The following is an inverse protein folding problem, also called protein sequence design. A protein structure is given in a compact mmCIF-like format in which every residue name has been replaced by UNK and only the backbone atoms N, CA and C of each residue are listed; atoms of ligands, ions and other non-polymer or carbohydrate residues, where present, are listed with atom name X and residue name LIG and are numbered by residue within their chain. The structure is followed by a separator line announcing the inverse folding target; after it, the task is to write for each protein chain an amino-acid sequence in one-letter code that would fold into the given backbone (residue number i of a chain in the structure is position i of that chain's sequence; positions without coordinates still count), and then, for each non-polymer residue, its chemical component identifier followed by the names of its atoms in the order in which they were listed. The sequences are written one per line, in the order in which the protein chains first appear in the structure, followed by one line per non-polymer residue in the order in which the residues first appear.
data_IF_623520711353
#
_entry.id   IF_623520711353
#
_cell.length_a   1.000
_cell.length_b   1.000
_cell.length_c   1.000
_cell.angle_alpha   90.00
_cell.angle_beta   90.00
_cell.angle_gamma   90.00
#
_symmetry.space_group_name_H-M   'P 1'
#
loop_
_entity.id
_entity.type
_entity.pdbx_description
1 polymer ?
#
# COMPACT_ATOMS: atom_id res chain seq x y z
N UNK A 1 -9.84 -92.87 -9.02
CA UNK A 1 -11.40 -93.08 -9.80
C UNK A 1 -12.28 -92.47 -9.84
N UNK A 2 -12.63 -91.62 -10.96
CA UNK A 2 -12.72 -91.83 -12.55
C UNK A 2 -13.00 -90.79 -13.17
N UNK A 3 -11.77 -90.88 -14.13
CA UNK A 3 -11.92 -90.06 -15.47
C UNK A 3 -12.92 -90.25 -16.62
N UNK A 4 -13.52 -89.50 -16.90
CA UNK A 4 -13.79 -89.52 -18.68
C UNK A 4 -13.75 -88.10 -19.03
N UNK A 5 -13.38 -87.86 -20.72
CA UNK A 5 -13.34 -86.78 -21.94
C UNK A 5 -14.76 -86.30 -21.93
N UNK A 6 -15.02 -85.10 -23.00
CA UNK A 6 -13.89 -84.14 -23.79
C UNK A 6 -14.64 -83.25 -24.51
N UNK A 7 -14.63 -82.19 -25.03
CA UNK A 7 -14.58 -81.70 -26.44
C UNK A 7 -16.20 -80.91 -26.82
N UNK A 8 -16.31 -79.74 -27.37
CA UNK A 8 -15.82 -78.72 -28.35
C UNK A 8 -16.59 -77.48 -28.66
N UNK A 9 -16.13 -76.41 -29.13
CA UNK A 9 -16.38 -75.06 -28.98
C UNK A 9 -17.14 -74.90 -30.31
N UNK A 10 -18.30 -73.67 -29.88
CA UNK A 10 -19.37 -72.58 -31.24
C UNK A 10 -19.12 -71.50 -30.64
N UNK A 11 -18.56 -70.36 -31.50
CA UNK A 11 -19.22 -69.04 -31.06
C UNK A 11 -20.49 -68.94 -32.60
N UNK A 12 -21.30 -67.63 -32.57
CA UNK A 12 -21.79 -67.00 -33.45
C UNK A 12 -21.53 -65.75 -33.48
N UNK A 13 -22.30 -64.67 -34.51
CA UNK A 13 -21.32 -63.61 -34.56
C UNK A 13 -21.74 -62.10 -35.08
N UNK A 14 -21.14 -61.58 -35.88
CA UNK A 14 -21.62 -59.79 -36.18
C UNK A 14 -22.31 -59.74 -36.92
N UNK A 15 -23.07 -58.36 -36.48
CA UNK A 15 -23.71 -56.96 -37.17
C UNK A 15 -24.90 -57.11 -38.78
N UNK A 16 -25.45 -55.85 -38.92
CA UNK A 16 -25.25 -54.95 -39.60
C UNK A 16 -26.56 -54.76 -40.11
N UNK A 17 -27.09 -53.19 -39.52
CA UNK A 17 -28.14 -52.07 -41.10
C UNK A 17 -29.52 -52.67 -41.14
N UNK A 18 -30.32 -51.83 -41.50
CA UNK A 18 -30.71 -50.52 -41.66
C UNK A 18 -31.90 -49.59 -41.58
N UNK A 19 -32.73 -48.76 -41.27
CA UNK A 19 -33.44 -47.60 -41.86
C UNK A 19 -34.76 -47.84 -41.57
N UNK A 20 -35.70 -46.63 -40.99
CA UNK A 20 -36.76 -46.95 -41.66
C UNK A 20 -37.37 -45.62 -40.58
N UNK A 21 -37.76 -44.17 -41.09
CA UNK A 21 -37.73 -43.08 -41.14
C UNK A 21 -39.52 -42.50 -40.76
N UNK A 22 -39.38 -41.66 -39.69
CA UNK A 22 -40.48 -40.52 -39.88
C UNK A 22 -41.87 -40.81 -38.68
N UNK A 23 -42.60 -40.80 -37.81
CA UNK A 23 -42.98 -39.49 -37.78
C UNK A 23 -43.40 -38.97 -36.34
N UNK A 24 -43.44 -37.45 -35.83
CA UNK A 24 -44.29 -36.46 -35.29
C UNK A 24 -44.27 -36.46 -33.83
N UNK A 25 -43.46 -35.24 -33.26
CA UNK A 25 -43.53 -34.58 -32.10
C UNK A 25 -44.17 -35.03 -31.13
N UNK A 26 -43.86 -34.62 -29.74
CA UNK A 26 -43.78 -33.21 -28.75
C UNK A 26 -43.03 -33.39 -27.76
N UNK A 27 -41.91 -32.54 -27.10
CA UNK A 27 -41.71 -32.39 -26.06
C UNK A 27 -40.52 -31.21 -26.13
N UNK A 28 -40.79 -30.06 -25.67
CA UNK A 28 -39.56 -28.92 -25.99
C UNK A 28 -38.68 -29.10 -25.03
N UNK A 29 -37.49 -28.97 -25.33
CA UNK A 29 -36.27 -28.50 -24.91
C UNK A 29 -35.77 -27.16 -25.12
N UNK A 30 -35.74 -26.13 -23.63
CA UNK A 30 -34.84 -25.14 -23.99
C UNK A 30 -33.61 -25.12 -23.91
N UNK A 31 -33.37 -25.19 -24.97
CA UNK A 31 -31.72 -25.04 -25.23
C UNK A 31 -31.38 -23.24 -25.16
N UNK A 32 -31.29 -22.89 -23.71
CA UNK A 32 -30.90 -21.37 -23.52
C UNK A 32 -29.03 -21.25 -24.09
N UNK A 33 -29.56 -20.76 -25.09
CA UNK A 33 -28.15 -20.43 -25.94
C UNK A 33 -27.27 -19.53 -25.03
N UNK A 34 -26.08 -19.72 -24.73
CA UNK A 34 -24.65 -19.24 -23.90
C UNK A 34 -25.12 -17.83 -24.19
N UNK A 35 -25.31 -16.96 -24.08
CA UNK A 35 -24.98 -15.35 -24.11
C UNK A 35 -23.83 -14.71 -24.43
N UNK A 36 -23.65 -14.48 -25.45
CA UNK A 36 -21.95 -14.03 -26.17
C UNK A 36 -21.32 -13.22 -25.11
N UNK A 37 -21.95 -12.45 -23.66
CA UNK A 37 -21.32 -12.13 -22.93
C UNK A 37 -20.83 -13.28 -21.73
N UNK A 38 -21.27 -14.58 -21.70
CA UNK A 38 -21.15 -15.66 -20.75
C UNK A 38 -20.00 -16.35 -21.63
N UNK A 39 -19.94 -16.11 -23.01
CA UNK A 39 -19.05 -16.80 -23.76
C UNK A 39 -17.60 -15.88 -24.01
N UNK A 40 -18.06 -14.55 -23.71
CA UNK A 40 -17.07 -13.66 -23.77
C UNK A 40 -16.19 -13.52 -22.32
N UNK A 41 -16.88 -13.97 -21.28
CA UNK A 41 -16.39 -13.87 -19.69
C UNK A 41 -15.61 -15.53 -19.69
N UNK A 42 -16.27 -16.77 -19.91
CA UNK A 42 -15.63 -18.03 -20.27
C UNK A 42 -13.85 -17.45 -21.26
N UNK A 43 -13.80 -17.44 -22.15
CA UNK A 43 -12.83 -17.57 -23.14
C UNK A 43 -11.62 -16.29 -22.36
N UNK A 44 -12.16 -15.20 -21.51
CA UNK A 44 -11.29 -14.67 -21.14
C UNK A 44 -10.66 -15.13 -19.46
N UNK A 45 -11.13 -16.55 -19.21
CA UNK A 45 -11.47 -16.87 -17.89
C UNK A 45 -10.07 -18.14 -18.16
N UNK A 46 -10.11 -18.63 -19.74
CA UNK A 46 -9.25 -19.42 -20.09
C UNK A 46 -7.86 -18.95 -20.57
N UNK A 47 -8.52 -17.53 -20.82
CA UNK A 47 -7.19 -17.04 -21.63
C UNK A 47 -6.13 -16.31 -20.55
N UNK A 48 -6.81 -16.21 -19.46
CA UNK A 48 -6.14 -15.77 -17.91
C UNK A 48 -5.91 -17.23 -17.14
N UNK A 49 -6.06 -18.32 -17.44
CA UNK A 49 -5.86 -19.56 -17.08
C UNK A 49 -4.18 -20.27 -17.40
N UNK A 50 -4.61 -19.80 -18.81
CA UNK A 50 -3.06 -19.83 -20.13
C UNK A 50 -2.47 -19.23 -19.66
N UNK A 51 -2.43 -18.20 -19.62
CA UNK A 51 -1.63 -16.66 -19.06
C UNK A 51 -0.55 -16.82 -17.52
N UNK A 52 -1.60 -17.59 -16.64
CA UNK A 52 -1.10 -17.98 -15.10
C UNK A 52 -0.20 -18.82 -15.52
N UNK A 53 -0.78 -20.05 -16.34
CA UNK A 53 -0.04 -21.50 -16.22
C UNK A 53 1.57 -20.98 -17.43
N UNK A 54 1.74 -20.11 -18.27
CA UNK A 54 2.66 -19.82 -19.22
C UNK A 54 3.51 -19.13 -17.97
N UNK A 55 2.90 -18.31 -17.82
CA UNK A 55 3.58 -17.36 -16.25
C UNK A 55 4.47 -18.45 -15.08
N UNK A 56 3.61 -19.21 -15.18
CA UNK A 56 3.96 -20.82 -13.79
C UNK A 56 5.34 -21.14 -14.37
N UNK A 57 5.05 -21.58 -15.98
CA UNK A 57 6.25 -22.39 -16.67
C UNK A 57 6.86 -21.72 -16.69
N UNK A 58 6.95 -20.30 -17.08
CA UNK A 58 8.22 -19.26 -17.90
C UNK A 58 9.09 -19.37 -16.18
N UNK A 59 8.56 -18.81 -15.26
CA UNK A 59 9.12 -19.09 -14.10
C UNK A 59 10.03 -20.32 -13.34
N UNK A 60 9.57 -21.39 -13.68
CA UNK A 60 9.65 -22.89 -13.52
C UNK A 60 11.09 -22.87 -14.63
N UNK A 61 11.24 -22.78 -16.06
CA UNK A 61 12.21 -23.00 -16.62
C UNK A 61 13.55 -21.98 -16.23
N UNK A 62 13.18 -20.65 -15.91
CA UNK A 62 13.56 -19.54 -15.68
C UNK A 62 14.48 -20.12 -14.21
N UNK A 63 14.12 -20.54 -13.82
CA UNK A 63 14.27 -21.38 -12.23
C UNK A 63 15.35 -22.40 -12.06
N UNK A 64 15.00 -23.29 -13.14
CA UNK A 64 15.99 -24.14 -13.53
C UNK A 64 17.14 -24.01 -14.47
N UNK A 65 17.04 -22.70 -15.39
CA UNK A 65 17.99 -22.34 -16.33
C UNK A 65 18.97 -21.57 -15.22
N UNK A 66 18.55 -21.12 -13.82
CA UNK A 66 19.59 -20.64 -12.95
C UNK A 66 20.08 -21.61 -12.14
N UNK A 67 19.30 -22.79 -11.80
CA UNK A 67 19.94 -23.98 -11.02
C UNK A 67 20.64 -24.43 -11.64
N UNK A 68 20.39 -25.05 -13.17
CA UNK A 68 21.73 -25.78 -13.81
C UNK A 68 22.79 -24.61 -14.37
N UNK A 69 22.82 -22.95 -14.50
CA UNK A 69 24.18 -22.62 -15.08
C UNK A 69 24.59 -22.24 -13.71
N UNK A 70 23.89 -22.75 -12.51
CA UNK A 70 25.13 -22.23 -11.15
C UNK A 70 24.69 -21.01 -10.66
N UNK A 71 23.98 -20.25 -11.06
CA UNK A 71 23.70 -18.72 -10.53
C UNK A 71 23.30 -18.28 -9.89
N UNK A 72 22.24 -19.52 -9.30
CA UNK A 72 22.16 -19.38 -7.93
C UNK A 72 21.64 -20.28 -6.64
N UNK A 73 22.55 -20.36 -6.24
CA UNK A 73 22.97 -21.48 -4.66
C UNK A 73 21.26 -21.93 -4.66
N UNK A 74 21.36 -23.31 -4.39
CA UNK A 74 20.09 -23.94 -3.74
C UNK A 74 19.70 -23.26 -2.48
N UNK A 75 18.53 -22.93 -3.01
CA UNK A 75 17.05 -22.27 -1.49
C UNK A 75 18.20 -23.28 -0.46
N UNK A 76 18.78 -22.50 0.33
CA UNK A 76 19.20 -23.37 1.81
C UNK A 76 17.88 -23.53 2.32
N UNK A 77 17.84 -25.22 2.46
CA UNK A 77 16.90 -25.60 3.22
C UNK A 77 17.02 -24.72 4.54
N UNK A 78 15.13 -24.66 4.84
CA UNK A 78 14.97 -23.67 5.85
C UNK A 78 15.02 -25.01 7.10
N UNK A 79 16.20 -24.52 8.18
CA UNK A 79 16.10 -24.94 9.09
C UNK A 79 15.14 -25.49 10.34
N UNK A 80 14.03 -25.82 10.09
CA UNK A 80 12.73 -26.43 10.77
C UNK A 80 12.81 -26.86 12.06
N UNK A 81 13.88 -27.35 12.90
CA UNK A 81 14.08 -27.66 14.03
C UNK A 81 14.06 -26.35 15.07
N UNK A 82 13.33 -26.83 16.32
CA UNK A 82 12.63 -25.87 17.20
C UNK A 82 13.56 -24.59 17.85
N UNK A 83 14.86 -25.16 17.84
CA UNK A 83 15.76 -23.91 18.06
C UNK A 83 16.21 -23.06 16.81
N UNK A 84 15.91 -23.49 15.86
CA UNK A 84 16.00 -22.82 14.67
C UNK A 84 14.47 -21.93 14.62
N UNK A 85 13.52 -22.14 14.83
CA UNK A 85 12.62 -21.48 15.35
C UNK A 85 12.23 -20.88 16.37
N UNK A 86 12.93 -20.79 16.97
CA UNK A 86 13.22 -20.00 18.63
C UNK A 86 13.85 -18.76 18.23
N UNK A 87 14.84 -19.15 17.55
CA UNK A 87 15.88 -18.20 17.55
C UNK A 87 15.26 -17.22 16.12
N UNK A 88 14.42 -17.21 15.13
CA UNK A 88 13.74 -16.83 13.92
C UNK A 88 13.06 -16.09 14.69
N UNK A 89 11.80 -16.03 16.07
CA UNK A 89 11.10 -15.95 16.69
C UNK A 89 11.20 -14.56 17.35
N UNK A 90 12.72 -14.79 18.11
CA UNK A 90 13.73 -13.77 18.98
C UNK A 90 14.46 -12.58 17.92
N UNK A 91 14.67 -13.00 17.11
CA UNK A 91 15.04 -12.02 15.92
C UNK A 91 13.89 -11.37 15.30
N UNK A 92 12.94 -11.49 15.29
CA UNK A 92 11.37 -10.82 15.48
C UNK A 92 11.04 -9.91 15.87
N UNK A 93 10.47 -10.60 17.19
CA UNK A 93 10.80 -10.08 18.58
C UNK A 93 11.47 -9.17 18.51
N UNK A 94 13.26 -9.34 18.84
CA UNK A 94 13.94 -8.03 19.05
C UNK A 94 14.11 -7.06 17.73
N UNK A 95 14.20 -6.81 16.54
CA UNK A 95 14.11 -6.61 15.14
C UNK A 95 12.55 -5.50 15.21
N UNK A 96 11.15 -6.17 15.79
CA UNK A 96 10.11 -5.30 16.29
C UNK A 96 10.50 -4.19 17.74
N UNK A 97 10.84 -4.44 18.94
CA UNK A 97 11.27 -3.73 19.78
C UNK A 97 12.56 -2.42 19.80
N UNK A 98 13.73 -3.35 18.38
CA UNK A 98 14.17 -1.98 18.56
C UNK A 98 14.09 -1.09 17.18
N UNK A 99 12.37 -1.58 16.27
CA UNK A 99 12.05 -0.58 15.48
C UNK A 99 11.27 0.14 16.74
N UNK A 100 10.61 -0.03 17.62
CA UNK A 100 9.31 0.45 18.24
C UNK A 100 10.19 1.58 19.30
N UNK A 101 11.54 1.47 19.95
CA UNK A 101 12.45 1.93 20.78
C UNK A 101 13.15 3.49 19.77
N UNK A 102 13.24 2.83 18.25
CA UNK A 102 13.82 3.95 17.87
C UNK A 102 12.67 4.91 17.32
N UNK A 103 11.71 4.32 17.47
CA UNK A 103 10.41 5.16 17.14
C UNK A 103 9.93 6.03 18.10
N UNK A 104 10.09 5.92 19.11
CA UNK A 104 9.81 6.50 20.53
C UNK A 104 10.61 7.58 20.66
N UNK A 105 11.79 7.67 20.04
CA UNK A 105 13.14 8.36 20.10
C UNK A 105 12.85 9.04 18.72
N UNK A 106 12.18 9.22 18.07
CA UNK A 106 12.06 9.73 16.61
C UNK A 106 11.30 10.79 16.70
N UNK A 107 10.74 11.66 15.31
CA UNK A 107 10.07 12.43 15.09
C UNK A 107 8.77 12.21 15.45
N UNK A 108 7.76 13.14 16.60
CA UNK A 108 6.56 12.79 16.76
C UNK A 108 5.70 13.24 15.73
N UNK A 109 4.86 12.57 15.12
CA UNK A 109 3.91 13.43 13.82
C UNK A 109 2.50 12.87 14.01
N UNK A 110 1.65 13.94 13.90
CA UNK A 110 -0.03 13.73 14.10
C UNK A 110 -0.04 13.85 12.48
N UNK A 111 -1.57 12.94 12.00
CA UNK A 111 -2.40 13.19 11.05
C UNK A 111 -3.34 13.38 11.66
N UNK A 112 -4.57 14.42 11.53
CA UNK A 112 -5.48 15.31 11.97
C UNK A 112 -6.81 15.02 11.08
N UNK A 113 -7.26 14.40 11.41
CA UNK A 113 -8.59 13.83 10.80
C UNK A 113 -9.57 14.63 10.93
N UNK A 114 -9.57 15.43 11.61
CA UNK A 114 -11.19 16.42 12.11
C UNK A 114 -11.78 16.92 11.20
N UNK A 115 -10.88 17.46 9.83
CA UNK A 115 -11.99 17.35 8.42
C UNK A 115 -12.59 16.92 8.19
N UNK A 116 -13.20 15.47 8.59
CA UNK A 116 -13.57 14.52 7.99
C UNK A 116 -15.46 14.95 6.99
N UNK A 117 -16.43 15.54 7.94
CA UNK A 117 -17.31 16.23 7.21
C UNK A 117 -17.33 16.94 6.02
N UNK A 118 -16.07 17.58 5.73
CA UNK A 118 -15.74 18.16 4.70
C UNK A 118 -15.13 17.77 3.62
N UNK A 119 -15.16 16.94 4.13
CA UNK A 119 -14.62 15.31 2.91
C UNK A 119 -15.75 14.77 1.89
N UNK A 120 -15.76 14.31 0.77
CA UNK A 120 -16.89 13.19 -0.17
C UNK A 120 -16.24 12.12 0.09
N UNK A 121 -17.35 11.08 -0.03
CA UNK A 121 -16.89 9.72 0.35
C UNK A 121 -15.43 9.31 -0.38
N UNK A 122 -15.32 9.50 -1.84
CA UNK A 122 -14.18 9.22 -2.45
C UNK A 122 -12.96 9.71 -1.84
N UNK A 123 -12.89 11.22 -1.63
CA UNK A 123 -11.78 11.94 -0.91
C UNK A 123 -11.70 11.35 0.61
N UNK A 124 -12.42 11.21 1.37
CA UNK A 124 -12.08 10.07 2.74
C UNK A 124 -11.52 8.52 2.21
N UNK A 125 -11.93 7.95 1.57
CA UNK A 125 -11.11 6.74 0.47
C UNK A 125 -9.72 6.97 0.32
N UNK A 126 -9.60 8.34 -0.37
CA UNK A 126 -8.23 8.78 -0.91
C UNK A 126 -7.44 8.82 0.40
N UNK A 127 -7.69 9.66 1.37
CA UNK A 127 -6.81 9.81 2.70
C UNK A 127 -6.59 8.64 3.51
N UNK A 128 -7.51 7.39 3.57
CA UNK A 128 -7.21 6.57 4.19
C UNK A 128 -5.89 5.45 3.46
N UNK A 129 -5.94 5.71 1.97
CA UNK A 129 -5.09 5.00 1.25
C UNK A 129 -3.25 5.84 1.27
N UNK A 130 -3.66 7.28 1.64
CA UNK A 130 -2.63 7.98 1.85
C UNK A 130 -1.78 7.97 3.36
N UNK A 131 -2.70 7.75 4.23
CA UNK A 131 -2.53 7.09 5.62
C UNK A 131 -2.00 5.51 5.61
N UNK A 132 -2.40 4.83 4.95
CA UNK A 132 -1.79 3.26 4.61
C UNK A 132 -0.56 3.45 4.08
N UNK A 133 -0.23 4.47 3.23
CA UNK A 133 1.01 5.02 2.48
C UNK A 133 2.05 5.64 3.30
N UNK A 134 1.56 6.44 4.11
CA UNK A 134 2.48 6.85 5.53
C UNK A 134 3.12 5.89 6.35
N UNK A 135 2.53 4.55 6.18
CA UNK A 135 2.79 3.98 7.53
C UNK A 135 4.07 2.90 6.62
N UNK A 136 3.40 2.43 5.26
CA UNK A 136 4.56 1.78 4.53
C UNK A 136 5.14 2.78 4.37
N UNK A 137 6.01 3.85 3.74
CA UNK A 137 7.07 4.97 4.28
C UNK A 137 7.40 4.43 5.67
N UNK A 138 7.02 4.40 7.07
CA UNK A 138 7.59 4.60 8.25
C UNK A 138 8.04 2.83 8.57
N UNK A 139 7.68 2.27 7.74
CA UNK A 139 7.98 0.88 8.39
C UNK A 139 9.18 0.60 7.60
N UNK A 140 9.64 0.89 6.45
CA UNK A 140 11.24 1.06 6.06
C UNK A 140 11.68 2.38 5.68
N UNK A 141 11.38 3.00 6.96
CA UNK A 141 12.26 4.28 7.24
C UNK A 141 13.77 3.62 8.16
N UNK A 142 14.58 4.04 8.23
CA UNK A 142 15.96 3.77 9.06
C UNK A 142 15.43 4.37 10.35
N UNK A 143 14.66 6.05 10.49
CA UNK A 143 14.13 6.51 11.73
C UNK A 143 13.27 6.78 11.49
N UNK A 144 13.16 6.00 11.94
CA UNK A 144 11.04 5.87 12.21
C UNK A 144 10.61 6.77 12.99
N UNK A 145 9.07 7.62 12.84
CA UNK A 145 8.61 8.67 13.21
C UNK A 145 7.92 7.42 14.55
N UNK A 146 7.17 8.20 15.44
CA UNK A 146 6.17 8.22 16.36
C UNK A 146 4.80 9.03 15.42
N UNK A 147 4.09 7.79 15.00
CA UNK A 147 2.94 8.70 14.28
C UNK A 147 1.75 8.28 14.89
N UNK A 148 0.62 9.61 15.38
CA UNK A 148 -0.75 9.78 15.77
C UNK A 148 -1.81 9.79 14.80
N UNK A 149 -2.46 9.09 14.47
CA UNK A 149 -3.87 9.74 13.90
C UNK A 149 -4.64 10.32 14.59
N UNK A 150 -5.21 11.40 14.67
CA UNK A 150 -6.12 11.93 15.97
C UNK A 150 -7.56 12.59 15.11
N UNK A 151 -8.28 12.59 16.37
CA UNK A 151 -9.92 13.21 15.53
C UNK A 151 -10.56 11.77 14.78
N UNK A 152 -9.38 10.20 15.02
CA UNK A 152 -10.08 9.47 14.11
C UNK A 152 -11.42 8.53 14.23
N UNK A 153 -12.55 8.96 13.73
CA UNK A 153 -14.13 8.81 13.47
C UNK A 153 -14.32 8.29 12.28
N UNK A 154 -15.62 7.88 12.20
CA UNK A 154 -16.41 8.20 10.92
C UNK A 154 -15.89 6.75 9.94
N UNK A 155 -15.81 7.54 8.95
CA UNK A 155 -16.32 6.84 7.51
C UNK A 155 -14.66 6.68 7.47
N UNK A 156 -13.68 7.63 7.60
CA UNK A 156 -12.23 7.32 7.39
C UNK A 156 -12.05 6.50 8.52
N UNK A 157 -12.14 6.30 9.57
CA UNK A 157 -12.16 5.10 10.82
C UNK A 157 -12.06 3.84 10.11
N UNK A 158 -13.50 3.55 9.60
CA UNK A 158 -13.94 2.35 9.17
C UNK A 158 -13.61 2.02 7.66
N UNK A 159 -12.56 2.77 6.69
CA UNK A 159 -11.66 2.50 5.94
C UNK A 159 -10.66 1.64 6.42
N UNK A 160 -10.10 2.31 7.26
CA UNK A 160 -8.28 2.24 7.90
C UNK A 160 -8.58 0.57 8.20
N UNK A 161 -10.10 0.05 9.08
CA UNK A 161 -10.06 -0.98 9.67
C UNK A 161 -10.35 -1.76 8.70
N UNK A 162 -10.54 -1.59 7.29
CA UNK A 162 -10.94 -2.55 6.57
C UNK A 162 -9.36 -3.31 5.91
N UNK A 163 -8.60 -2.68 6.42
CA UNK A 163 -6.62 -2.84 5.73
C UNK A 163 -6.23 -3.72 6.94
N UNK A 164 -6.10 -4.51 5.79
CA UNK A 164 -5.28 -5.52 7.01
C UNK A 164 -4.30 -5.79 8.16
N UNK A 165 -4.12 -5.80 9.69
CA UNK A 165 -3.09 -5.18 10.23
C UNK A 165 -3.32 -4.04 10.70
N UNK A 166 -3.93 -3.35 10.54
CA UNK A 166 -4.42 -2.28 10.62
C UNK A 166 -4.40 -1.66 12.45
N UNK A 167 -4.97 -2.22 13.32
CA UNK A 167 -4.72 -2.18 14.95
C UNK A 167 -3.59 -2.53 15.38
N UNK A 168 -2.56 -3.18 14.57
CA UNK A 168 -1.04 -4.39 14.71
C UNK A 168 0.07 -3.38 14.23
N UNK A 169 -0.25 -2.11 13.49
CA UNK A 169 0.73 -0.91 13.17
C UNK A 169 1.76 -0.30 13.98
N UNK A 170 2.81 -0.75 13.57
CA UNK A 170 4.01 -0.21 14.42
C UNK A 170 4.23 1.16 14.44
N UNK A 171 4.47 1.95 15.36
CA UNK A 171 4.80 3.45 15.64
C UNK A 171 3.49 4.34 14.76
N UNK A 172 2.40 3.59 14.79
CA UNK A 172 1.07 4.43 13.86
C UNK A 172 -0.10 3.88 15.13
N UNK A 173 -0.46 5.28 15.77
CA UNK A 173 -1.71 4.97 16.37
C UNK A 173 -2.83 5.96 16.25
N UNK A 174 -4.04 5.28 16.35
CA UNK A 174 -5.30 5.79 15.70
C UNK A 174 -5.94 6.46 17.36
N UNK A 175 -6.54 7.31 17.65
CA UNK A 175 -6.98 8.03 18.88
C UNK A 175 -8.44 9.22 18.12
N UNK A 176 -9.26 8.69 18.53
CA UNK A 176 -10.86 9.48 18.46
C UNK A 176 -10.30 10.74 19.09
N UNK A 177 -9.66 11.57 20.02
CA UNK A 177 -9.25 12.76 20.70
C UNK A 177 -8.58 13.27 19.67
N UNK A 178 -8.89 14.81 20.04
CA UNK A 178 -8.20 15.66 19.25
C UNK A 178 -6.92 15.78 19.93
N UNK A 179 -5.72 16.28 18.60
CA UNK A 179 -4.18 16.55 18.94
C UNK A 179 -4.14 17.42 20.49
N UNK A 180 -4.83 18.63 20.75
CA UNK A 180 -4.85 19.51 21.27
C UNK A 180 -4.62 18.78 22.41
N UNK A 181 -5.70 17.94 23.06
CA UNK A 181 -5.41 17.58 24.06
C UNK A 181 -4.86 16.44 24.30
N UNK A 182 -4.33 15.69 23.36
CA UNK A 182 -2.96 14.36 23.46
C UNK A 182 -1.48 15.00 23.68
N UNK A 183 -1.01 16.20 23.33
CA UNK A 183 -0.10 16.70 23.29
C UNK A 183 -0.01 18.37 24.19
N UNK A 184 1.35 18.52 24.29
CA UNK A 184 1.48 19.99 25.19
C UNK A 184 1.31 20.86 23.91
N UNK A 185 0.55 21.99 23.65
CA UNK A 185 0.07 23.06 22.86
C UNK A 185 1.61 23.90 22.12
N UNK A 186 2.59 24.18 23.58
CA UNK A 186 3.70 24.65 23.19
C UNK A 186 4.93 23.43 22.52
N UNK A 187 4.49 22.30 21.93
CA UNK A 187 4.91 21.43 21.73
C UNK A 187 4.57 21.35 20.13
N UNK A 188 3.51 21.49 20.08
CA UNK A 188 3.04 21.62 18.73
C UNK A 188 3.29 22.49 17.35
N UNK A 189 3.37 22.44 16.59
CA UNK A 189 3.79 22.58 15.12
C UNK A 189 2.89 22.08 14.09
N UNK A 190 2.07 23.03 13.37
CA UNK A 190 1.19 22.69 12.39
C UNK A 190 1.84 22.72 11.10
N UNK A 191 1.65 21.99 10.08
CA UNK A 191 2.50 22.16 8.57
C UNK A 191 1.39 22.58 7.53
N UNK A 192 1.51 23.49 7.32
CA UNK A 192 0.61 24.35 6.22
C UNK A 192 1.17 24.53 5.32
N UNK A 193 0.70 24.95 3.88
CA UNK A 193 1.43 25.91 3.23
C UNK A 193 1.61 27.01 3.28
N UNK A 194 0.35 27.65 3.45
CA UNK A 194 0.11 28.90 3.89
C UNK A 194 0.52 29.39 4.90
N UNK A 195 1.47 28.94 5.77
CA UNK A 195 2.38 29.61 7.25
C UNK A 195 3.24 30.40 6.03
N UNK A 196 3.15 31.82 7.31
CA UNK A 196 4.35 32.74 6.57
C UNK A 196 5.80 31.80 7.09
N UNK A 197 6.28 31.16 7.91
CA UNK A 197 7.35 30.61 8.50
C UNK A 197 7.73 29.63 7.80
N UNK A 198 9.07 29.43 7.48
CA UNK A 198 9.21 28.23 7.16
C UNK A 198 10.52 27.30 7.68
N UNK A 199 10.01 26.19 7.86
CA UNK A 199 10.41 25.11 8.46
C UNK A 199 12.23 24.55 8.10
N UNK A 200 12.95 24.35 8.92
CA UNK A 200 14.16 24.55 8.60
C UNK A 200 14.93 23.07 9.26
N UNK A 201 14.34 22.68 10.54
CA UNK A 201 14.89 21.90 11.30
C UNK A 201 13.77 20.97 11.76
N UNK A 202 13.95 19.98 11.93
CA UNK A 202 12.71 18.74 12.99
C UNK A 202 13.29 18.45 14.14
N UNK A 203 12.88 18.82 15.46
CA UNK A 203 12.70 18.92 16.44
C UNK A 203 12.10 17.72 17.27
N UNK A 204 13.20 16.67 17.88
CA UNK A 204 12.12 15.61 19.04
C UNK A 204 11.46 15.57 20.05
N UNK A 205 11.49 17.64 20.70
CA UNK A 205 10.53 17.92 21.58
C UNK A 205 9.88 18.59 20.96
N UNK A 206 9.23 18.43 20.08
CA UNK A 206 8.15 18.74 19.09
C UNK A 206 7.14 17.75 18.29
N UNK A 207 6.11 17.94 18.23
CA UNK A 207 4.92 17.19 17.40
C UNK A 207 4.68 18.17 15.94
N UNK A 208 4.64 17.51 14.93
CA UNK A 208 4.59 17.82 13.76
C UNK A 208 2.99 17.76 13.15
N UNK A 209 2.25 18.55 12.96
CA UNK A 209 0.60 18.10 12.42
C UNK A 209 0.68 18.66 10.96
N UNK A 210 0.73 16.85 10.70
CA UNK A 210 -0.55 17.25 9.15
C UNK A 210 -1.89 17.12 9.25
N UNK A 211 -2.31 17.97 8.42
CA UNK A 211 -3.77 17.87 7.97
C UNK A 211 -4.09 16.52 6.99
N UNK A 212 -5.19 16.00 7.90
CA UNK A 212 -5.81 14.65 7.26
C UNK A 212 -6.50 15.14 6.67
N UNK A 213 -6.47 15.60 5.37
CA UNK A 213 -7.08 16.33 4.33
C UNK A 213 -7.07 16.18 3.09
N UNK A 214 -8.17 15.72 1.98
CA UNK A 214 -8.24 15.79 0.72
C UNK A 214 -9.04 16.48 -0.02
N UNK A 215 -8.45 17.94 -0.47
CA UNK A 215 -9.52 18.35 -0.69
C UNK A 215 -9.24 19.11 -2.25
N UNK A 216 -7.82 18.84 -2.96
CA UNK A 216 -7.25 19.40 -3.88
C UNK A 216 -6.83 20.98 -4.03
N UNK A 217 -7.01 21.64 -2.62
CA UNK A 217 -7.02 22.82 -2.61
C UNK A 217 -7.97 23.53 -2.69
N UNK A 218 -9.19 22.55 -2.55
CA UNK A 218 -10.37 23.88 -2.73
C UNK A 218 -10.83 24.75 -1.47
N UNK A 219 -9.97 23.83 -0.12
CA UNK A 219 -10.02 24.77 1.19
C UNK A 219 -9.28 25.16 1.58
N UNK A 220 -8.49 26.56 0.81
CA UNK A 220 -7.90 27.08 1.08
C UNK A 220 -7.65 27.94 2.83
N UNK A 221 -6.16 28.06 3.45
CA UNK A 221 -6.16 28.49 4.10
C UNK A 221 -6.69 27.34 5.54
N UNK A 222 -7.79 26.71 5.60
CA UNK A 222 -8.48 25.93 6.45
C UNK A 222 -7.47 25.53 7.56
N UNK A 223 -6.53 24.93 7.42
CA UNK A 223 -5.42 24.35 8.50
C UNK A 223 -4.74 25.38 8.90
N UNK A 224 -4.27 26.55 8.64
CA UNK A 224 -3.56 27.32 8.76
C UNK A 224 -4.13 28.42 9.60
N UNK A 225 -5.41 28.76 9.35
CA UNK A 225 -6.80 29.41 10.38
C UNK A 225 -6.76 28.54 11.79
N UNK A 226 -7.07 27.15 11.35
CA UNK A 226 -7.51 26.56 12.74
C UNK A 226 -6.33 26.54 13.71
N UNK A 227 -5.06 26.65 13.55
CA UNK A 227 -3.93 26.65 14.26
C UNK A 227 -3.59 27.91 14.89
N UNK A 228 -4.00 28.71 14.31
CA UNK A 228 -3.68 30.40 14.49
C UNK A 228 -5.00 30.76 15.45
N UNK A 229 -6.23 30.35 15.18
CA UNK A 229 -7.02 30.09 16.05
C UNK A 229 -7.11 29.51 17.38
N UNK A 230 -6.09 28.48 17.32
CA UNK A 230 -5.69 27.54 18.48
C UNK A 230 -4.89 27.96 18.87
N UNK A 231 -3.90 29.51 18.45
CA UNK A 231 -2.57 29.66 18.82
C UNK A 231 -1.97 28.92 18.85
N UNK A 232 -1.60 28.07 18.00
CA UNK A 232 -0.21 27.15 18.03
C UNK A 232 1.06 27.35 16.86
N UNK A 233 1.87 26.87 17.03
CA UNK A 233 3.05 27.23 16.24
C UNK A 233 2.73 26.47 14.82
N UNK A 234 2.91 27.96 13.40
CA UNK A 234 2.69 26.98 12.28
C UNK A 234 4.10 27.17 11.26
N UNK A 235 4.08 26.29 10.27
CA UNK A 235 5.05 26.39 9.34
C UNK A 235 5.30 25.86 8.20
N UNK A 236 5.01 25.70 6.84
CA UNK A 236 5.58 25.45 5.42
C UNK A 236 6.89 24.43 5.75
N UNK A 237 6.51 24.17 4.50
CA UNK A 237 7.79 23.12 4.13
C UNK A 237 8.72 23.92 3.14
N UNK A 238 10.43 24.21 3.04
CA UNK A 238 11.03 24.84 2.66
C UNK A 238 10.86 24.41 0.60
N UNK A 239 9.58 24.16 0.36
CA UNK A 239 9.35 23.75 -1.43
C UNK A 239 10.08 24.91 -2.03
N UNK A 240 10.06 26.05 -1.73
CA UNK A 240 10.22 27.41 -2.68
C UNK A 240 11.69 27.51 -2.93
N UNK A 241 12.70 27.32 -1.48
CA UNK A 241 13.68 27.22 -1.78
C UNK A 241 14.73 26.28 -2.20
N UNK A 242 14.02 24.90 -2.57
CA UNK A 242 14.74 23.88 -3.40
C UNK A 242 13.72 23.30 -4.27
N UNK A 243 13.06 23.67 -4.94
CA UNK A 243 12.34 22.77 -6.26
C UNK A 243 11.96 24.13 -7.01
N UNK A 244 12.08 24.52 -7.85
CA UNK A 244 11.30 24.54 -9.37
C UNK A 244 10.18 23.92 -9.40
N UNK A 245 9.01 24.35 -9.12
CA UNK A 245 8.10 23.44 -9.42
C UNK A 245 6.78 24.20 -10.56
N UNK A 246 7.61 25.16 -11.59
CA UNK A 246 7.05 25.64 -12.52
C UNK A 246 5.03 26.22 -12.05
N UNK A 247 3.93 25.75 -12.97
CA UNK A 247 2.78 26.10 -12.85
C UNK A 247 2.34 24.90 -11.71
N UNK A 248 3.33 23.99 -10.93
CA UNK A 248 2.43 23.06 -10.20
C UNK A 248 2.17 23.14 -9.06
N UNK A 249 0.91 23.31 -8.32
CA UNK A 249 0.36 23.51 -6.64
C UNK A 249 1.44 22.84 -5.55
N UNK A 250 1.71 24.06 -4.88
CA UNK A 250 2.96 24.16 -3.87
C UNK A 250 1.89 22.73 -3.02
N UNK A 251 0.43 22.65 -2.71
CA UNK A 251 -0.35 21.69 -1.82
C UNK A 251 0.42 20.60 -2.15
N UNK A 252 0.95 19.55 -1.36
CA UNK A 252 1.81 18.49 -1.28
C UNK A 252 -0.07 17.73 -0.48
N UNK A 253 0.34 16.22 -0.98
CA UNK A 253 -0.69 15.15 -0.46
C UNK A 253 -0.25 14.58 1.21
N UNK A 254 -1.42 14.25 1.74
CA UNK A 254 -0.79 13.75 3.36
C UNK A 254 0.72 12.72 3.00
N UNK A 255 0.46 11.60 2.56
CA UNK A 255 1.78 10.88 2.26
C UNK A 255 3.06 11.52 1.79
N UNK A 256 2.97 12.43 1.22
CA UNK A 256 4.09 13.23 0.48
C UNK A 256 4.72 14.23 1.78
N UNK A 257 3.87 14.64 1.68
CA UNK A 257 4.50 15.69 3.24
C UNK A 257 4.55 14.85 4.21
N UNK A 258 4.25 13.68 5.10
CA UNK A 258 5.27 12.64 5.86
C UNK A 258 6.47 11.85 5.23
N UNK A 259 5.82 11.78 3.95
CA UNK A 259 7.49 11.10 3.45
C UNK A 259 8.66 12.02 3.24
N UNK A 260 8.25 13.16 2.96
CA UNK A 260 9.21 14.39 3.18
C UNK A 260 10.20 14.12 4.31
N UNK A 261 9.00 14.60 5.41
CA UNK A 261 9.80 14.44 6.92
C UNK A 261 10.35 13.00 6.98
N UNK A 262 9.94 11.79 6.76
CA UNK A 262 11.17 11.04 6.91
C UNK A 262 12.06 10.62 6.06
N UNK A 263 11.98 10.95 4.68
CA UNK A 263 13.21 11.35 4.38
C UNK A 263 14.01 12.55 4.81
N UNK A 264 13.74 13.42 4.97
CA UNK A 264 14.32 14.51 6.05
C UNK A 264 14.88 14.27 7.65
N UNK A 265 14.27 13.28 8.07
CA UNK A 265 14.87 12.32 8.78
C UNK A 265 16.46 11.99 9.02
N UNK A 266 16.07 11.18 7.67
CA UNK A 266 17.57 10.70 7.59
C UNK A 266 18.55 11.44 6.88
N UNK A 267 18.44 12.41 6.13
CA UNK A 267 19.46 13.06 4.88
C UNK A 267 19.44 14.11 5.77
N UNK A 268 19.08 14.54 6.24
CA UNK A 268 19.03 16.16 6.81
C UNK A 268 19.48 17.16 6.23
N UNK A 269 18.65 16.79 4.80
CA UNK A 269 18.57 17.82 3.35
C UNK A 269 17.06 18.12 2.80
N UNK A 270 16.66 19.21 2.76
CA UNK A 270 15.18 19.53 2.54
C UNK A 270 15.04 18.92 0.94
N UNK A 271 16.43 19.31 0.50
CA UNK A 271 16.52 18.88 -1.57
C UNK A 271 16.56 17.71 -1.74
N UNK A 272 16.95 17.09 -1.09
CA UNK A 272 17.36 15.82 -1.36
C UNK A 272 15.68 15.03 -0.97
N UNK A 273 15.63 15.20 0.33
CA UNK A 273 13.99 14.71 0.82
C UNK A 273 13.00 15.19 -0.26
N UNK A 274 13.03 16.16 -0.64
CA UNK A 274 11.77 16.91 -1.69
C UNK A 274 11.91 15.85 -3.07
N UNK A 275 12.70 16.33 -3.28
CA UNK A 275 13.12 15.38 -4.92
C UNK A 275 13.01 13.93 -4.76
N UNK A 276 13.32 13.19 -4.15
CA UNK A 276 13.12 11.76 -3.36
C UNK A 276 11.97 11.63 -3.70
N UNK A 277 11.05 12.28 -2.96
CA UNK A 277 9.29 11.88 -2.20
C UNK A 277 8.59 12.49 -3.78
N UNK A 278 8.59 13.90 -4.29
CA UNK A 278 8.12 14.15 -5.18
C UNK A 278 8.11 13.35 -6.78
N UNK A 279 6.99 12.98 -7.51
CA UNK A 279 6.89 12.09 -8.85
C UNK A 279 7.30 13.36 -10.10
N UNK A 280 8.27 12.27 -10.97
CA UNK A 280 8.82 13.18 -12.03
C UNK A 280 8.05 14.14 -12.81
N UNK A 281 6.57 13.59 -12.55
CA UNK A 281 5.92 14.59 -13.32
C UNK A 281 5.26 15.96 -13.02
N UNK A 282 5.74 16.13 -11.56
CA UNK A 282 5.51 17.31 -11.43
C UNK A 282 6.81 18.84 -11.48
N UNK A 283 7.56 18.27 -12.31
CA UNK A 283 8.65 18.52 -12.68
C UNK A 283 9.85 18.95 -12.16
N UNK A 284 9.67 18.56 -10.74
CA UNK A 284 10.37 19.16 -9.61
C UNK A 284 12.47 18.90 -9.94
N UNK A 285 13.11 20.20 -10.39
CA UNK A 285 13.88 20.30 -10.38
C UNK A 285 14.77 21.29 -9.26
N UNK A 286 16.07 20.73 -8.82
CA UNK A 286 17.08 21.33 -8.04
C UNK A 286 16.94 22.91 -8.32
N UNK A 287 16.65 23.60 -7.86
CA UNK A 287 17.27 25.28 -7.63
C UNK A 287 18.37 25.25 -8.20
N UNK A 288 19.56 25.50 -9.54
CA UNK A 288 20.84 25.72 -9.70
C UNK A 288 21.36 26.46 -8.82
N UNK A 289 22.36 26.54 -7.68
CA UNK A 289 22.63 27.99 -6.98
C UNK A 289 23.73 28.59 -7.67
N UNK A 290 22.92 29.52 -8.25
CA UNK A 290 24.09 30.47 -8.62
C UNK A 290 25.43 30.81 -7.69
N UNK A 291 26.43 30.53 -8.21
CA UNK A 291 27.70 30.99 -7.50
C UNK A 291 28.23 32.24 -7.45
N UNK A 292 27.43 32.62 -5.94
CA UNK A 292 28.17 33.85 -5.62
C UNK A 292 29.46 34.27 -6.38
N UNK A 293 29.58 35.05 -7.10
CA UNK A 293 30.92 36.05 -8.25
C UNK A 293 31.65 36.82 -6.95
N UNK A 294 32.67 36.01 -6.83
CA UNK A 294 33.68 37.00 -5.84
C UNK A 294 33.86 37.80 -6.85
#
# INVERSE_FOLDING_TARGET
MQMVEGTDIRQPPLAALETAANEVATDGENAQSVSKRAMRKQKRRVQWEERKMEKKLKRQRQQQDKLTNGLVALPKELDMSDEAVLRRKERTIAKRETYLMAAEEGVKVVIDCEFEEKLTEKEKKSLSQQIMFSYGVNRRSRTPMNVCITSLHGDIRKNLEKIVGFHEWQAFTGSPKSYIDLFEKNSLVYLTADSPTIITKLRRDKVYIIGGIVDRNRLKGITYEKAVAQGIETAKLPLDAVVEMGAATRVLTVNHVFEILAQFSEVKDWAQATLATLPSRKGAHLKTRKAAGI
#
